data_IF_019202554475
#
_entry.id   IF_019202554475
#
_cell.length_a   1.000
_cell.length_b   1.000
_cell.length_c   1.000
_cell.angle_alpha   90.00
_cell.angle_beta   90.00
_cell.angle_gamma   90.00
#
_symmetry.space_group_name_H-M   'P 1'
#
loop_
_entity.id
_entity.type
_entity.pdbx_description
1 polymer ?
#
# COMPACT_ATOMS: atom_id res chain seq x y z
N UNK A 1 -4.10 -1.78 -13.84
CA UNK A 1 -2.29 -1.02 -14.69
C UNK A 1 -2.30 0.49 -14.46
N UNK A 2 -3.00 1.08 -15.89
CA UNK A 2 -3.05 2.46 -15.88
C UNK A 2 -3.50 3.71 -15.14
N UNK A 3 -4.69 3.21 -14.22
CA UNK A 3 -5.22 3.88 -13.56
C UNK A 3 -4.60 4.17 -11.92
N UNK A 4 -3.81 2.95 -11.87
CA UNK A 4 -3.22 2.73 -10.81
C UNK A 4 -1.80 3.45 -10.28
N UNK A 5 -1.09 3.38 -11.89
CA UNK A 5 0.28 4.12 -11.83
C UNK A 5 -0.25 5.54 -12.06
N UNK A 6 -1.56 5.93 -12.60
CA UNK A 6 -1.92 7.96 -12.67
C UNK A 6 -1.76 8.15 -11.31
N UNK A 7 -2.60 6.86 -10.34
CA UNK A 7 -2.85 7.65 -9.05
C UNK A 7 -1.84 7.62 -8.33
N UNK A 8 -0.73 6.39 -8.27
CA UNK A 8 0.94 6.60 -7.60
C UNK A 8 1.55 8.08 -8.22
N UNK A 9 1.60 8.38 -9.54
CA UNK A 9 1.90 9.62 -9.79
C UNK A 9 1.56 10.98 -8.69
N UNK A 10 0.21 11.05 -8.97
CA UNK A 10 -0.61 11.72 -8.40
C UNK A 10 -0.05 12.07 -6.65
N UNK A 11 -0.60 11.14 -6.16
CA UNK A 11 0.25 10.60 -4.90
C UNK A 11 1.50 11.21 -4.46
N UNK A 12 2.48 10.42 -5.36
CA UNK A 12 3.95 10.93 -5.49
C UNK A 12 4.56 12.65 -5.94
N UNK A 13 3.38 13.50 -6.26
CA UNK A 13 3.64 14.46 -6.70
C UNK A 13 3.84 15.58 -5.51
N UNK A 14 4.72 16.83 -5.29
CA UNK A 14 4.89 17.73 -4.23
C UNK A 14 3.52 18.45 -4.13
N UNK A 15 2.56 18.24 -4.97
CA UNK A 15 1.21 19.12 -4.80
C UNK A 15 -0.10 18.57 -4.04
N UNK A 16 0.02 19.34 -2.67
CA UNK A 16 -1.02 18.96 -1.61
C UNK A 16 -2.37 18.96 -2.18
N UNK A 17 -2.54 19.39 -2.85
CA UNK A 17 -4.05 19.58 -3.99
C UNK A 17 -4.72 18.35 -4.45
N UNK A 18 -3.22 18.12 -5.60
CA UNK A 18 -3.48 16.71 -6.03
C UNK A 18 -3.52 15.41 -5.59
N UNK A 19 -2.83 15.71 -4.12
CA UNK A 19 -2.88 14.47 -3.14
C UNK A 19 -4.14 14.71 -3.12
N UNK A 20 -4.77 15.46 -2.71
CA UNK A 20 -6.49 15.65 -1.51
C UNK A 20 -7.44 15.47 -2.37
N UNK A 21 -7.04 15.46 -4.09
CA UNK A 21 -8.19 15.09 -4.87
C UNK A 21 -8.23 13.91 -5.37
N UNK A 22 -7.11 13.04 -4.95
CA UNK A 22 -6.72 11.80 -4.80
C UNK A 22 -7.61 11.21 -3.59
N UNK A 23 -7.13 11.84 -2.74
CA UNK A 23 -7.97 11.13 -1.31
C UNK A 23 -9.77 11.42 -1.15
N UNK A 24 -9.97 11.96 -1.93
CA UNK A 24 -11.02 12.62 -1.95
C UNK A 24 -11.87 12.33 -3.14
N UNK A 25 -11.38 11.21 -4.00
CA UNK A 25 -11.95 10.73 -5.48
C UNK A 25 -11.88 9.14 -4.68
N UNK A 26 -11.26 8.57 -3.74
CA UNK A 26 -11.23 7.38 -3.21
C UNK A 26 -10.52 6.70 -3.92
N UNK A 27 -9.16 6.86 -4.16
CA UNK A 27 -8.17 6.47 -4.77
C UNK A 27 -7.29 4.83 -4.14
N UNK A 28 -6.88 5.71 -3.10
CA UNK A 28 -6.88 4.17 -2.00
C UNK A 28 -7.62 2.84 -1.71
N UNK A 29 -9.13 2.99 -1.90
CA UNK A 29 -9.97 2.69 -1.79
C UNK A 29 -10.58 1.48 -3.60
N UNK A 30 -9.88 2.85 -4.71
CA UNK A 30 -10.36 1.73 -5.76
C UNK A 30 -8.80 1.13 -6.16
N UNK A 31 -8.08 1.78 -5.49
CA UNK A 31 -6.48 0.61 -5.97
C UNK A 31 -6.76 -0.89 -4.55
N UNK A 32 -7.22 -0.38 -3.82
CA UNK A 32 -7.15 -2.22 -3.04
C UNK A 32 -8.34 -2.70 -3.90
N UNK A 33 -9.39 -2.16 -4.15
CA UNK A 33 -10.62 -2.90 -5.24
C UNK A 33 -9.87 -3.21 -6.45
N UNK A 34 -9.06 -2.83 -6.82
CA UNK A 34 -8.12 -3.50 -8.40
C UNK A 34 -7.72 -4.67 -7.96
N UNK A 35 -6.58 -4.74 -6.91
CA UNK A 35 -6.10 -5.51 -6.22
C UNK A 35 -6.70 -7.00 -5.74
N UNK A 36 -7.51 -6.40 -5.21
CA UNK A 36 -8.80 -8.09 -4.67
C UNK A 36 -9.57 -7.91 -6.12
N UNK A 37 -9.87 -7.49 -7.03
CA UNK A 37 -10.56 -7.50 -7.88
C UNK A 37 -10.61 -8.81 -8.90
N UNK A 38 -10.81 -8.98 -10.47
CA UNK A 38 -10.82 -10.00 -10.89
C UNK A 38 -9.48 -10.30 -11.77
N UNK A 39 -8.83 -9.05 -11.22
CA UNK A 39 -7.49 -8.73 -11.65
C UNK A 39 -6.82 -9.30 -10.79
N UNK A 40 -6.98 -10.15 -9.72
CA UNK A 40 -6.39 -10.34 -8.22
C UNK A 40 -4.65 -10.86 -8.88
N UNK A 41 -4.76 -11.83 -10.10
CA UNK A 41 -3.50 -12.88 -10.73
C UNK A 41 -2.56 -12.05 -11.46
N UNK A 42 -2.97 -10.87 -11.58
CA UNK A 42 -1.85 -9.69 -12.51
C UNK A 42 -0.80 -9.51 -11.50
N UNK A 43 0.38 -9.81 -11.54
CA UNK A 43 1.52 -9.47 -10.69
C UNK A 43 2.00 -8.00 -11.06
N UNK A 44 1.84 -7.74 -12.38
CA UNK A 44 2.18 -6.02 -12.34
C UNK A 44 1.30 -5.31 -11.95
N UNK A 45 -0.02 -5.38 -11.97
CA UNK A 45 -1.32 -4.76 -11.36
C UNK A 45 -0.73 -4.67 -9.54
N UNK A 46 -0.64 -5.88 -9.07
CA UNK A 46 -0.29 -5.83 -7.98
C UNK A 46 1.21 -5.11 -7.50
N UNK A 47 2.22 -5.19 -8.56
CA UNK A 47 3.40 -4.31 -8.16
C UNK A 47 2.95 -3.04 -8.00
N UNK A 48 2.29 -2.27 -8.82
CA UNK A 48 1.56 -1.46 -9.40
C UNK A 48 0.86 -0.68 -7.99
N UNK A 49 0.08 -1.63 -7.65
CA UNK A 49 -1.03 -1.52 -6.60
C UNK A 49 -0.49 -1.31 -5.16
N UNK A 50 0.75 -1.90 -5.06
CA UNK A 50 1.83 -1.38 -4.02
C UNK A 50 2.42 -0.62 -3.64
N UNK A 51 3.17 -0.43 -4.88
CA UNK A 51 3.81 1.08 -5.24
C UNK A 51 2.91 2.11 -4.95
N UNK A 52 1.69 2.33 -5.30
CA UNK A 52 0.70 3.27 -5.38
C UNK A 52 0.73 3.47 -3.94
N UNK A 53 -0.01 2.60 -2.80
CA UNK A 53 0.13 2.19 -1.44
C UNK A 53 1.05 2.59 -0.59
N UNK A 54 2.33 2.56 -0.92
CA UNK A 54 3.45 2.76 -0.60
C UNK A 54 4.01 4.35 -0.19
N UNK A 55 3.93 4.82 -1.45
CA UNK A 55 3.63 6.42 -2.37
C UNK A 55 2.46 6.77 -1.03
N UNK A 56 1.21 6.44 -1.44
CA UNK A 56 0.60 7.05 -0.71
C UNK A 56 0.50 6.64 1.20
N UNK A 57 1.57 6.35 1.36
CA UNK A 57 1.74 5.77 3.13
C UNK A 57 3.05 6.45 3.18
N UNK A 58 4.05 6.93 2.39
CA UNK A 58 5.23 7.39 2.64
C UNK A 58 5.51 8.78 2.55
N UNK A 59 4.47 9.68 3.03
CA UNK A 59 4.50 10.80 2.86
C UNK A 59 5.34 11.64 4.17
N UNK A 60 5.68 12.64 4.41
CA UNK A 60 5.52 13.94 5.30
C UNK A 60 4.21 14.01 6.14
N UNK A 61 4.65 14.24 7.36
CA UNK A 61 3.93 14.39 8.36
C UNK A 61 2.47 15.43 8.23
N UNK A 62 2.88 16.27 7.11
CA UNK A 62 1.77 16.74 6.54
C UNK A 62 0.52 15.90 5.71
N UNK A 63 0.63 14.71 5.78
CA UNK A 63 0.06 13.91 4.98
C UNK A 63 -1.23 13.02 5.85
N UNK A 64 -1.54 12.92 6.76
CA UNK A 64 -2.58 12.21 7.65
C UNK A 64 -3.96 12.22 6.93
N UNK A 65 -3.84 12.91 6.07
CA UNK A 65 -5.43 11.94 5.21
C UNK A 65 -5.41 10.77 4.08
N UNK A 66 -4.26 11.46 3.13
CA UNK A 66 -4.35 9.96 2.59
C UNK A 66 -3.26 9.06 3.51
N UNK A 67 -2.45 8.75 4.69
CA UNK A 67 -2.06 7.52 5.07
C UNK A 67 -3.75 7.37 5.98
N UNK A 68 -4.79 7.91 6.51
CA UNK A 68 -5.26 7.68 7.00
C UNK A 68 -6.58 6.92 6.07
N UNK A 69 -6.61 7.55 4.91
CA UNK A 69 -7.61 6.89 3.65
C UNK A 69 -6.86 5.29 3.39
N UNK A 70 -5.30 5.63 3.13
CA UNK A 70 -4.61 3.84 3.21
C UNK A 70 -5.28 3.02 4.06
N UNK A 71 -4.82 3.39 4.94
CA UNK A 71 -5.43 2.77 6.39
C UNK A 71 -6.97 1.97 6.34
N UNK A 72 -7.25 2.60 6.21
CA UNK A 72 -9.27 3.16 6.05
C UNK A 72 -9.78 2.28 5.17
N UNK A 73 -9.00 1.50 4.17
CA UNK A 73 -9.16 1.34 2.43
C UNK A 73 -8.86 -0.28 3.06
N UNK A 74 -8.11 -0.42 3.84
CA UNK A 74 -7.82 -1.99 4.17
C UNK A 74 -6.34 -1.72 3.11
N UNK A 75 -5.70 -1.04 3.19
CA UNK A 75 -4.40 -1.15 2.40
C UNK A 75 -3.64 -1.91 2.94
N UNK A 76 -3.14 -2.40 3.91
CA UNK A 76 -2.38 -3.50 4.54
C UNK A 76 -2.92 -4.60 4.33
N UNK A 77 -3.90 -4.91 4.54
CA UNK A 77 -4.50 -6.58 4.02
C UNK A 77 -4.13 -6.82 2.38
N UNK A 78 -4.53 -5.65 2.05
CA UNK A 78 -4.72 -5.81 0.39
C UNK A 78 -3.05 -6.24 -0.15
N UNK A 79 -2.33 -5.29 0.47
CA UNK A 79 -0.67 -5.59 0.12
C UNK A 79 -0.38 -6.71 0.75
N UNK A 80 -0.64 -7.53 1.55
CA UNK A 80 0.12 -8.82 2.16
C UNK A 80 -1.19 -9.80 1.33
N UNK A 81 -2.46 -9.38 1.24
CA UNK A 81 -2.85 -11.02 0.23
C UNK A 81 -1.96 -10.74 -1.59
N UNK A 82 -1.58 -9.62 -1.85
CA UNK A 82 -1.12 -9.58 -3.14
C UNK A 82 0.33 -10.45 -2.79
N UNK A 83 1.23 -10.40 -2.11
CA UNK A 83 2.42 -10.73 -1.55
C UNK A 83 2.44 -11.85 -1.47
N UNK A 84 1.31 -12.78 -0.39
CA UNK A 84 1.04 -14.09 -0.56
C UNK A 84 0.56 -14.63 -1.46
N UNK A 85 -0.15 -14.16 -2.54
CA UNK A 85 -0.36 -14.78 -4.02
C UNK A 85 0.62 -14.91 -4.84
N UNK A 86 1.51 -14.10 -4.87
CA UNK A 86 2.88 -13.84 -5.17
C UNK A 86 3.90 -13.92 -5.11
N UNK A 87 4.34 -14.81 -4.04
CA UNK A 87 5.69 -15.25 -3.66
C UNK A 87 6.62 -15.20 -4.04
N UNK A 88 6.67 -15.74 -5.22
CA UNK A 88 8.12 -16.03 -6.26
C UNK A 88 8.08 -14.67 -6.83
N UNK A 89 7.53 -13.26 -6.84
CA UNK A 89 8.10 -11.77 -7.54
C UNK A 89 8.56 -11.47 -6.41
N UNK A 90 9.85 -11.22 -6.41
CA UNK A 90 10.65 -10.46 -5.33
C UNK A 90 10.93 -9.08 -5.57
N UNK A 91 10.21 -8.27 -6.77
CA UNK A 91 10.00 -7.29 -6.90
C UNK A 91 8.58 -6.31 -6.28
N UNK A 92 7.53 -7.54 -6.17
CA UNK A 92 6.37 -7.29 -5.74
C UNK A 92 6.65 -7.43 -4.19
N UNK A 93 7.45 -8.51 -3.32
CA UNK A 93 7.53 -8.26 -2.46
C UNK A 93 8.43 -7.21 -2.09
N UNK A 94 9.22 -6.40 -2.59
CA UNK A 94 10.06 -5.82 -2.16
C UNK A 94 9.41 -4.27 -2.01
N UNK A 95 8.01 -4.11 -3.02
CA UNK A 95 7.72 -3.40 -2.98
C UNK A 95 6.26 -3.06 -2.39
N UNK A 96 5.71 -4.43 -1.30
CA UNK A 96 4.96 -4.97 -0.48
C UNK A 96 5.24 -4.37 0.48
N UNK A 97 6.61 -4.58 1.12
CA UNK A 97 7.47 -4.51 2.53
C UNK A 97 7.74 -2.90 2.37
N UNK A 98 7.78 -2.38 1.21
CA UNK A 98 7.99 -1.06 1.54
C UNK A 98 6.41 -0.34 1.90
N UNK A 99 5.63 -0.47 1.50
CA UNK A 99 4.66 0.11 1.70
C UNK A 99 4.22 -0.05 2.89
N UNK A 100 3.92 -1.55 3.35
CA UNK A 100 3.95 -1.61 5.36
C UNK A 100 5.00 -1.09 5.94
N UNK A 101 5.97 -1.02 5.86
CA UNK A 101 6.98 -0.01 6.76
C UNK A 101 6.30 1.45 6.43
N UNK A 102 6.31 2.18 5.71
CA UNK A 102 5.58 3.04 5.24
C UNK A 102 4.33 3.50 6.27
N UNK A 103 3.06 2.68 6.26
CA UNK A 103 2.03 2.62 6.62
C UNK A 103 2.31 2.48 8.30
N UNK A 104 3.26 1.44 8.72
CA UNK A 104 3.67 1.19 9.97
C UNK A 104 4.82 2.61 10.68
N UNK A 105 5.50 3.15 9.98
CA UNK A 105 6.19 4.33 10.70
C UNK A 105 5.05 5.61 10.98
N UNK A 106 4.24 5.90 9.68
CA UNK A 106 2.93 6.73 10.23
C UNK A 106 1.86 6.53 11.55
N UNK A 107 1.72 5.05 11.20
CA UNK A 107 1.16 4.73 12.47
C UNK A 107 1.74 4.90 13.42
N UNK A 108 2.86 4.47 13.55
CA UNK A 108 3.96 4.50 15.17
C UNK A 108 4.36 6.12 15.57
N UNK A 109 3.76 7.08 14.37
CA UNK A 109 3.76 8.86 15.02
C UNK A 109 2.52 8.82 16.04
N UNK A 110 1.63 8.05 16.41
CA UNK A 110 0.41 8.53 17.58
C UNK A 110 -0.49 8.72 16.54
N UNK A 111 -1.01 8.67 14.99
CA UNK A 111 -2.32 9.00 13.95
C UNK A 111 -3.07 8.05 14.09
N UNK A 112 -2.72 6.79 14.79
CA UNK A 112 -3.98 5.56 14.25
C UNK A 112 -3.34 4.29 15.75
N UNK A 113 -4.35 3.95 16.34
CA UNK A 113 -3.98 2.89 17.23
C UNK A 113 -4.70 1.76 16.62
N UNK A 114 -3.98 0.85 15.39
CA UNK A 114 -4.43 -0.01 14.60
C UNK A 114 -3.33 -1.32 14.93
N UNK A 115 -3.74 -2.01 15.98
CA UNK A 115 -3.57 -3.55 16.49
C UNK A 115 -2.82 -4.39 15.21
N UNK A 116 -3.92 -4.06 14.12
CA UNK A 116 -3.71 -5.47 13.47
C UNK A 116 -2.83 -4.74 11.93
N UNK A 117 -2.43 -3.33 11.69
CA UNK A 117 -1.00 -3.48 10.73
C UNK A 117 -0.04 -3.31 11.65
N UNK A 118 0.62 -3.98 12.67
CA UNK A 118 1.30 -4.22 13.56
C UNK A 118 1.54 -5.35 13.31
N UNK A 119 0.37 -6.28 13.82
CA UNK A 119 0.10 -8.03 13.45
C UNK A 119 0.88 -8.27 11.86
N UNK A 120 0.15 -7.32 11.08
CA UNK A 120 0.29 -7.75 9.29
C UNK A 120 1.66 -7.47 9.00
N UNK A 121 2.20 -6.44 9.55
CA UNK A 121 3.71 -6.15 9.28
C UNK A 121 4.81 -7.75 9.28
N UNK A 122 4.53 -8.26 10.93
CA UNK A 122 5.35 -9.17 11.40
C UNK A 122 4.67 -10.28 10.87
N UNK A 123 4.02 -10.22 10.04
CA UNK A 123 3.76 -11.63 8.93
C UNK A 123 4.23 -11.63 7.76
N UNK A 124 4.58 -10.05 7.00
CA UNK A 124 5.17 -10.17 5.95
C UNK A 124 6.64 -10.47 5.87
N UNK A 125 7.18 -10.14 7.06
CA UNK A 125 8.59 -10.04 7.31
C UNK A 125 9.05 -11.86 7.74
N UNK A 126 7.89 -12.25 7.60
CA UNK A 126 8.23 -13.86 8.34
C UNK A 126 7.90 -14.67 6.71
N UNK A 127 7.16 -13.93 5.74
CA UNK A 127 7.36 -14.63 4.27
C UNK A 127 8.39 -14.42 3.80
N UNK A 128 9.03 -13.35 3.97
CA UNK A 128 10.72 -13.46 3.39
C UNK A 128 11.98 -14.33 3.67
N UNK A 129 11.51 -14.47 5.23
CA UNK A 129 12.13 -15.35 5.80
C UNK A 129 12.43 -17.12 5.38
N UNK A 130 11.07 -17.38 4.57
CA UNK A 130 10.98 -18.38 4.36
C UNK A 130 10.81 -18.90 2.94
N UNK A 131 11.20 -17.94 2.41
CA UNK A 131 11.79 -18.14 0.79
C UNK A 131 12.86 -17.81 -0.02
N UNK A 132 13.97 -18.19 1.63
CA UNK A 132 15.56 -18.43 1.08
C UNK A 132 15.72 -19.94 1.50
N UNK A 133 15.17 -20.91 0.14
CA UNK A 133 15.81 -22.46 0.37
C UNK A 133 16.49 -22.28 -1.53
#
# INVERSE_FOLDING_TARGET
RLGCGALANMAAGDDDACKQAVVNAGGAEAVVAAMDGPVADDVELQRVGCEAMGVMAGGSDAWDACNQAVVNAGGAAAVVAAMGRHIADLKLQRSGCGAQQNMALWTRGGHVADVELQRLGCGALANMAAGDD
#
